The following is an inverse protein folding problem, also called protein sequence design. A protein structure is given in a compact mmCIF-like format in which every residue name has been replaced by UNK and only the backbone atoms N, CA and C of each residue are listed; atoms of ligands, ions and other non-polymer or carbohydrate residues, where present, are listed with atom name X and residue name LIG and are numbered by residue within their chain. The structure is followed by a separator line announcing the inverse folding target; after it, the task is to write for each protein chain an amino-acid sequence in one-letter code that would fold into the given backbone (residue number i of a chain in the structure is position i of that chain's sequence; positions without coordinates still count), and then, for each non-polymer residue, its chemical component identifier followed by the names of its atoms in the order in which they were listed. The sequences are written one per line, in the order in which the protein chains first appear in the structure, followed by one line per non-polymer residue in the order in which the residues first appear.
data_IF_827242040332
#
_entry.id   IF_827242040332
#
_cell.length_a   1.000
_cell.length_b   1.000
_cell.length_c   1.000
_cell.angle_alpha   90.00
_cell.angle_beta   90.00
_cell.angle_gamma   90.00
#
_symmetry.space_group_name_H-M   'P 1'
#
loop_
_entity.id
_entity.type
_entity.pdbx_description
1 polymer ?
#
# COMPACT_ATOMS: atom_id res chain seq x y z
N UNK A 1 -22.81 3.80 14.28
CA UNK A 1 -21.74 3.95 13.14
C UNK A 1 -21.11 5.48 13.50
N UNK A 2 -20.63 5.83 14.16
CA UNK A 2 -19.77 7.18 14.59
C UNK A 2 -19.19 7.44 13.00
N UNK A 3 -19.91 8.95 12.91
CA UNK A 3 -19.06 9.60 11.73
C UNK A 3 -17.44 9.78 12.18
N UNK A 4 -16.70 9.05 11.69
CA UNK A 4 -15.39 9.59 11.13
C UNK A 4 -14.84 11.21 11.42
N UNK A 5 -14.42 11.64 11.76
CA UNK A 5 -13.84 13.20 12.09
C UNK A 5 -13.32 13.28 10.87
N UNK A 6 -13.39 14.47 10.17
CA UNK A 6 -12.03 14.57 8.77
C UNK A 6 -10.99 14.34 9.46
N UNK A 7 -10.40 15.23 10.24
CA UNK A 7 -9.15 15.14 10.93
C UNK A 7 -8.49 13.55 11.21
N UNK A 8 -9.59 12.54 11.78
CA UNK A 8 -9.09 10.57 11.52
C UNK A 8 -9.39 10.23 10.31
N UNK A 9 -10.38 10.76 9.21
CA UNK A 9 -10.27 10.14 7.74
C UNK A 9 -8.82 10.59 7.25
N UNK A 10 -8.29 11.51 7.48
CA UNK A 10 -7.07 12.46 6.72
C UNK A 10 -5.91 11.31 7.79
N UNK A 11 -6.01 11.60 8.59
CA UNK A 11 -5.09 10.28 9.22
C UNK A 11 -4.65 9.34 8.78
N UNK A 12 -5.83 8.49 8.77
CA UNK A 12 -6.15 7.33 8.55
C UNK A 12 -5.95 7.01 6.51
N UNK A 13 -6.04 7.96 5.93
CA UNK A 13 -5.34 8.35 4.31
C UNK A 13 -3.75 7.89 4.85
N UNK A 14 -3.17 9.10 5.35
CA UNK A 14 -2.18 9.22 5.68
C UNK A 14 -1.43 8.04 6.25
N UNK A 15 -1.50 7.21 6.72
CA UNK A 15 -0.82 5.85 7.59
C UNK A 15 -1.42 5.08 6.16
N UNK A 16 -2.37 4.43 5.26
CA UNK A 16 -2.76 4.12 4.44
C UNK A 16 -1.48 4.16 3.26
N UNK A 17 -1.25 5.31 3.14
CA UNK A 17 -0.28 6.42 2.23
C UNK A 17 1.32 5.42 2.54
N UNK A 18 1.53 5.65 3.75
CA UNK A 18 2.82 5.16 4.85
C UNK A 18 2.78 4.10 4.42
N UNK A 19 1.97 3.09 4.65
CA UNK A 19 1.91 1.59 4.54
C UNK A 19 2.20 0.97 3.40
N UNK A 20 1.62 1.39 2.18
CA UNK A 20 1.56 1.40 1.11
C UNK A 20 3.27 1.54 0.37
N UNK A 21 3.75 3.00 0.79
CA UNK A 21 5.16 2.89 0.67
C UNK A 21 6.09 1.66 1.24
N UNK A 22 5.66 1.57 2.29
CA UNK A 22 6.59 0.75 2.88
C UNK A 22 6.93 -0.86 2.35
N UNK A 23 5.49 -1.12 1.73
CA UNK A 23 5.08 -2.54 1.40
C UNK A 23 5.63 -2.62 -0.10
N UNK A 24 5.66 -1.75 -0.83
CA UNK A 24 6.30 -1.58 -2.11
C UNK A 24 8.11 -1.50 -1.49
N UNK A 25 8.39 -0.76 -0.87
CA UNK A 25 9.80 -0.64 -0.65
C UNK A 25 10.32 -2.35 -0.03
N UNK A 26 9.30 -2.96 1.02
CA UNK A 26 9.97 -4.32 0.98
C UNK A 26 9.46 -5.13 0.57
N UNK A 27 8.68 -5.57 0.04
CA UNK A 27 7.79 -6.15 -1.35
C UNK A 27 8.09 -6.15 -2.59
N UNK A 28 8.78 -5.22 -2.98
CA UNK A 28 9.07 -4.86 -4.72
C UNK A 28 10.45 -4.55 -4.42
N UNK A 29 10.73 -3.73 -4.09
CA UNK A 29 12.16 -3.45 -4.07
C UNK A 29 13.61 -4.15 -3.27
N UNK A 30 13.27 -4.84 -1.85
CA UNK A 30 13.88 -5.68 -1.40
C UNK A 30 14.42 -6.83 -2.31
N UNK A 31 13.55 -7.71 -2.72
CA UNK A 31 13.89 -8.66 -3.45
C UNK A 31 14.58 -8.59 -4.84
N UNK A 32 14.42 -7.30 -5.07
CA UNK A 32 15.61 -7.17 -6.16
C UNK A 32 17.61 -7.25 -6.02
N UNK A 33 17.53 -6.92 -4.49
CA UNK A 33 18.67 -6.66 -3.58
C UNK A 33 19.02 -8.32 -3.18
N UNK A 34 18.02 -9.28 -2.78
CA UNK A 34 18.23 -10.72 -2.10
C UNK A 34 18.44 -12.06 -3.53
N UNK A 35 19.63 -12.36 -3.32
CA UNK A 35 19.77 -13.42 -4.23
C UNK A 35 19.01 -14.31 -4.34
N UNK A 36 17.87 -14.42 -5.16
CA UNK A 36 17.18 -15.59 -4.84
C UNK A 36 17.85 -17.02 -5.73
N UNK A 37 16.90 -18.23 -5.20
CA UNK A 37 17.36 -19.48 -5.74
C UNK A 37 16.74 -19.35 -7.14
N UNK A 38 15.09 -18.81 -7.30
CA UNK A 38 14.84 -18.91 -8.27
C UNK A 38 13.93 -17.90 -8.98
N UNK A 39 14.55 -16.80 -10.34
CA UNK A 39 14.02 -16.25 -10.98
C UNK A 39 12.03 -15.56 -10.59
N UNK A 40 11.49 -16.81 -10.91
CA UNK A 40 9.79 -16.94 -10.90
C UNK A 40 9.26 -16.72 -9.58
N UNK A 41 9.70 -17.12 -8.36
CA UNK A 41 9.24 -16.87 -7.17
C UNK A 41 9.68 -14.80 -6.52
N UNK A 42 10.72 -14.54 -7.93
CA UNK A 42 10.44 -13.38 -6.91
C UNK A 42 9.52 -12.53 -7.83
N UNK A 43 9.13 -12.67 -9.45
CA UNK A 43 7.99 -11.73 -9.96
C UNK A 43 6.86 -12.31 -9.68
N UNK A 44 6.52 -13.55 -9.11
CA UNK A 44 5.54 -13.71 -8.23
C UNK A 44 5.34 -12.69 -6.67
N UNK A 45 6.26 -12.22 -5.98
CA UNK A 45 6.29 -12.10 -4.98
C UNK A 45 6.09 -10.03 -4.95
N UNK A 46 6.72 -10.17 -6.57
CA UNK A 46 6.66 -8.29 -6.73
C UNK A 46 5.40 -8.38 -6.99
N UNK A 47 4.77 -9.09 -7.75
CA UNK A 47 3.54 -8.96 -8.49
C UNK A 47 2.36 -8.91 -7.81
N UNK A 48 2.45 -9.84 -6.24
CA UNK A 48 1.71 -9.81 -4.99
C UNK A 48 1.82 -8.58 -4.42
N UNK A 49 3.25 -7.93 -3.93
CA UNK A 49 3.56 -6.74 -3.44
C UNK A 49 2.96 -5.55 -3.96
N UNK A 50 2.60 -5.19 -5.72
CA UNK A 50 2.49 -4.69 -6.45
C UNK A 50 0.92 -4.50 -6.01
N UNK A 51 -0.04 -5.64 -6.22
CA UNK A 51 -1.20 -5.91 -6.54
C UNK A 51 -1.81 -5.22 -4.42
N UNK A 52 -1.07 -5.54 -3.81
CA UNK A 52 -1.21 -5.02 -2.18
C UNK A 52 -0.77 -3.86 -2.36
N UNK A 53 0.18 -3.30 -2.61
CA UNK A 53 0.52 -1.73 -2.69
C UNK A 53 -0.82 -0.47 -2.95
N UNK A 54 -1.14 -1.11 -4.16
CA UNK A 54 -2.08 -0.85 -5.21
C UNK A 54 -3.71 -0.72 -4.93
N UNK A 55 -4.13 -1.76 -3.98
CA UNK A 55 -5.30 -1.92 -2.92
C UNK A 55 -5.38 -0.75 -2.04
N UNK A 56 -3.64 -0.93 -1.04
CA UNK A 56 -3.99 0.14 -0.35
C UNK A 56 -4.24 2.02 -0.77
N UNK A 57 -3.26 2.12 -1.71
CA UNK A 57 -3.22 3.28 -2.57
C UNK A 57 -4.80 3.79 -2.67
N UNK A 58 -5.38 2.61 -3.36
CA UNK A 58 -6.69 2.93 -3.69
C UNK A 58 -7.71 2.86 -2.59
N UNK A 59 -7.46 2.29 -1.12
CA UNK A 59 -7.83 2.51 -0.29
C UNK A 59 -7.94 4.30 0.12
N UNK A 60 -6.72 4.58 0.47
CA UNK A 60 -6.08 5.86 0.99
C UNK A 60 -6.93 6.43 0.04
N UNK A 61 -6.70 6.29 -1.06
CA UNK A 61 -7.67 7.55 -2.68
C UNK A 61 -8.86 7.77 -2.24
N UNK A 62 -9.93 6.85 -1.86
CA UNK A 62 -11.31 6.57 -1.34
C UNK A 62 -11.11 7.17 -0.50
N UNK A 63 -11.24 6.95 1.15
CA UNK A 63 -10.92 7.95 1.87
C UNK A 63 -10.89 9.24 1.94
N UNK A 64 -9.78 9.94 1.27
CA UNK A 64 -9.60 11.11 0.64
C UNK A 64 -10.77 11.68 0.14
N UNK A 65 -11.45 11.18 -0.84
CA UNK A 65 -12.24 11.22 -2.00
C UNK A 65 -13.36 11.69 -0.73
N UNK A 66 -13.71 10.29 -0.25
CA UNK A 66 -15.01 10.85 0.75
C UNK A 66 -14.85 12.00 1.69
N UNK A 67 -13.81 12.54 1.80
CA UNK A 67 -13.32 13.79 3.00
C UNK A 67 -13.52 14.77 2.23
N UNK A 68 -13.39 14.95 1.09
CA UNK A 68 -13.51 16.20 0.09
C UNK A 68 -15.07 16.30 -0.71
N UNK A 69 -15.83 15.27 -0.55
CA UNK A 69 -17.60 15.08 -1.00
C UNK A 69 -18.41 15.88 0.27
#
# INVERSE_FOLDING_TARGET
MGSLNSNQLKALSEFFNTVAAAWFSAGVISPLFIKPQNLLNIVVIIAIAITMTMSFLYLSLFLVKTLKS
#
